data_IF_935362880403
#
_entry.id   IF_935362880403
#
_cell.length_a   1.000
_cell.length_b   1.000
_cell.length_c   1.000
_cell.angle_alpha   90.00
_cell.angle_beta   90.00
_cell.angle_gamma   90.00
#
_symmetry.space_group_name_H-M   'P 1'
#
loop_
_entity.id
_entity.type
_entity.pdbx_description
1 polymer ?
#
# COMPACT_ATOMS: atom_id res chain seq x y z
N UNK A 1 -0.02 15.27 63.26
CA UNK A 1 -0.97 14.11 63.15
C UNK A 1 -0.97 13.71 61.52
N UNK A 2 -1.19 12.67 61.53
CA UNK A 2 -1.24 11.47 61.80
C UNK A 2 -3.14 10.74 61.07
N UNK A 3 -2.77 10.35 60.11
CA UNK A 3 -3.49 9.03 59.89
C UNK A 3 -4.21 8.70 58.57
N UNK A 4 -2.55 7.02 58.26
CA UNK A 4 -3.48 6.28 58.43
C UNK A 4 -4.16 5.59 57.47
N UNK A 5 -4.20 4.42 56.70
CA UNK A 5 -4.32 3.51 56.15
C UNK A 5 -5.36 3.67 55.02
N UNK A 6 -5.32 2.70 53.70
CA UNK A 6 -5.48 1.18 54.44
C UNK A 6 -5.15 0.56 52.52
N UNK A 7 -4.48 -0.84 53.15
CA UNK A 7 -3.63 -1.50 51.93
C UNK A 7 -5.10 -2.44 51.55
N UNK A 8 -5.54 -2.31 50.13
CA UNK A 8 -6.82 -4.32 50.11
C UNK A 8 -5.79 -4.76 48.99
N UNK A 9 -5.47 -5.59 49.34
CA UNK A 9 -4.61 -7.06 48.71
C UNK A 9 -6.04 -7.56 47.71
N UNK A 10 -6.47 -8.15 46.82
CA UNK A 10 -7.10 -8.67 46.28
C UNK A 10 -6.35 -9.50 45.55
N UNK A 11 -6.38 -11.11 46.37
CA UNK A 11 -5.87 -12.11 45.18
C UNK A 11 -7.18 -13.04 44.82
N UNK A 12 -7.69 -13.17 44.26
CA UNK A 12 -8.51 -14.12 43.78
C UNK A 12 -8.12 -14.93 42.20
N UNK A 13 -7.46 -16.20 42.05
CA UNK A 13 -8.15 -17.57 41.69
C UNK A 13 -8.20 -17.72 40.30
N UNK A 14 -7.03 -18.08 39.78
CA UNK A 14 -7.11 -19.17 38.47
C UNK A 14 -8.37 -20.21 38.71
N UNK A 15 -8.96 -19.94 37.28
CA UNK A 15 -10.10 -21.14 37.12
C UNK A 15 -9.37 -21.60 35.48
N UNK A 16 -8.99 -22.49 35.95
CA UNK A 16 -8.19 -23.84 35.28
C UNK A 16 -9.84 -24.48 33.99
N UNK A 17 -9.74 -24.05 32.50
CA UNK A 17 -11.08 -24.40 31.85
C UNK A 17 -9.90 -25.15 30.77
N UNK A 18 -10.69 -26.72 31.00
CA UNK A 18 -9.68 -27.84 29.97
C UNK A 18 -10.61 -27.32 28.81
N UNK A 19 -9.57 -27.12 27.96
CA UNK A 19 -10.10 -27.47 25.97
C UNK A 19 -10.37 -29.26 26.58
N UNK A 20 -11.99 -29.30 25.46
CA UNK A 20 -12.21 -30.46 25.49
C UNK A 20 -12.11 -30.53 23.82
N UNK A 21 -11.48 -31.57 23.36
CA UNK A 21 -10.54 -31.88 21.95
C UNK A 21 -12.34 -32.61 21.87
N UNK A 22 -12.86 -31.48 21.00
CA UNK A 22 -14.08 -32.25 19.76
C UNK A 22 -13.11 -33.09 18.74
N UNK A 23 -13.92 -34.51 18.59
CA UNK A 23 -13.60 -35.18 17.52
C UNK A 23 -13.89 -34.60 16.05
N UNK A 24 -12.77 -35.35 15.22
CA UNK A 24 -12.84 -35.18 13.79
C UNK A 24 -13.91 -36.62 13.66
N UNK A 25 -14.81 -36.24 12.99
CA UNK A 25 -15.63 -36.75 12.00
C UNK A 25 -15.65 -36.74 10.56
N UNK A 26 -14.67 -37.96 10.64
CA UNK A 26 -14.38 -38.23 8.99
C UNK A 26 -15.76 -38.71 8.58
N UNK A 27 -16.32 -37.89 7.09
CA UNK A 27 -16.83 -38.51 6.43
C UNK A 27 -16.63 -38.94 4.56
N UNK A 28 -16.52 -39.48 4.66
CA UNK A 28 -16.64 -40.85 3.13
C UNK A 28 -17.28 -40.15 2.46
N UNK A 29 -17.39 -40.34 1.31
CA UNK A 29 -18.14 -40.80 -0.01
C UNK A 29 -18.78 -39.49 -0.30
N UNK A 30 -18.35 -39.11 -2.04
CA UNK A 30 -19.12 -39.74 -3.18
C UNK A 30 -18.56 -39.04 -4.30
N UNK A 31 -18.11 -39.95 -5.27
CA UNK A 31 -17.71 -39.89 -6.51
C UNK A 31 -18.69 -39.09 -6.88
N UNK A 32 -18.59 -37.97 -8.23
CA UNK A 32 -19.48 -37.34 -9.53
C UNK A 32 -18.35 -36.92 -10.49
N UNK A 33 -17.80 -37.52 -10.95
CA UNK A 33 -16.99 -37.25 -12.60
C UNK A 33 -18.03 -36.34 -13.44
N UNK A 34 -17.95 -35.22 -13.37
CA UNK A 34 -18.38 -33.99 -14.10
C UNK A 34 -17.18 -33.34 -14.73
N UNK A 35 -16.88 -33.53 -16.23
CA UNK A 35 -15.47 -32.91 -16.52
C UNK A 35 -16.44 -32.02 -17.44
N UNK A 36 -16.02 -30.76 -16.87
CA UNK A 36 -16.21 -29.16 -17.28
C UNK A 36 -14.92 -29.12 -17.44
N UNK A 37 -14.58 -29.03 -19.00
CA UNK A 37 -13.77 -28.15 -19.69
C UNK A 37 -13.62 -26.55 -19.62
N UNK A 38 -14.07 -26.11 -18.13
CA UNK A 38 -13.25 -24.68 -17.82
C UNK A 38 -12.35 -24.33 -17.84
N UNK A 39 -11.93 -23.71 -19.15
CA UNK A 39 -10.41 -22.98 -19.12
C UNK A 39 -10.43 -21.86 -17.57
N UNK A 40 -9.58 -22.35 -17.10
CA UNK A 40 -8.57 -22.08 -15.78
C UNK A 40 -8.11 -21.08 -16.39
N UNK A 41 -8.41 -20.00 -16.78
CA UNK A 41 -7.51 -18.36 -17.22
C UNK A 41 -6.72 -18.33 -15.73
N UNK A 42 -5.53 -18.62 -15.93
CA UNK A 42 -4.52 -18.75 -15.27
C UNK A 42 -4.42 -17.11 -14.57
N UNK A 43 -4.96 -16.90 -14.19
CA UNK A 43 -4.66 -15.38 -13.42
C UNK A 43 -3.57 -15.52 -12.67
N UNK A 44 -2.35 -15.48 -12.90
CA UNK A 44 -0.84 -14.97 -12.65
C UNK A 44 -1.13 -14.16 -11.69
N UNK A 45 -1.45 -14.65 -10.29
CA UNK A 45 -1.01 -13.31 -9.32
C UNK A 45 0.41 -13.36 -9.39
N UNK A 46 0.46 -12.55 -9.92
CA UNK A 46 1.77 -11.67 -9.74
C UNK A 46 1.51 -11.23 -8.38
N UNK A 47 2.74 -11.62 -7.89
CA UNK A 47 2.53 -10.89 -6.41
C UNK A 47 2.86 -9.50 -6.73
N UNK A 48 2.16 -8.54 -7.21
CA UNK A 48 2.73 -7.10 -7.50
C UNK A 48 3.21 -6.20 -6.19
N UNK A 49 5.07 -6.30 -6.15
CA UNK A 49 5.57 -5.93 -5.28
C UNK A 49 5.21 -4.32 -5.18
N UNK A 50 5.03 -4.04 -3.47
CA UNK A 50 4.15 -2.89 -3.17
C UNK A 50 6.01 -1.98 -2.36
N UNK A 51 5.88 -0.98 -2.88
CA UNK A 51 7.45 -0.32 -2.99
C UNK A 51 7.20 0.88 -1.41
N UNK A 52 7.57 1.09 -0.61
CA UNK A 52 7.50 2.27 0.78
C UNK A 52 8.12 3.68 -0.49
N UNK A 53 7.17 4.40 -0.67
CA UNK A 53 7.78 5.94 -1.15
C UNK A 53 7.99 6.76 0.12
N UNK A 54 6.47 6.82 0.70
CA UNK A 54 7.03 8.02 2.05
C UNK A 54 6.28 6.80 3.36
N UNK A 55 7.20 6.44 4.26
CA UNK A 55 6.95 6.42 6.13
C UNK A 55 6.57 6.83 6.66
N UNK A 56 5.32 6.66 7.54
CA UNK A 56 4.56 7.27 8.19
C UNK A 56 5.45 8.35 9.09
N UNK A 57 6.65 7.79 9.46
CA UNK A 57 7.11 8.40 10.30
C UNK A 57 8.05 10.04 9.45
N UNK A 58 8.34 10.27 8.31
CA UNK A 58 8.47 11.55 7.37
C UNK A 58 6.88 11.84 6.76
N UNK A 59 5.59 10.74 7.26
CA UNK A 59 4.52 11.86 6.90
C UNK A 59 3.57 12.22 7.97
N UNK A 60 4.62 13.10 8.89
CA UNK A 60 3.83 13.54 10.30
C UNK A 60 3.27 12.57 11.20
N UNK A 61 3.58 11.02 10.85
CA UNK A 61 3.30 10.40 11.86
C UNK A 61 1.97 9.68 11.21
N UNK A 62 0.95 10.16 10.58
CA UNK A 62 0.01 9.86 9.86
C UNK A 62 0.07 9.59 8.41
N UNK A 63 0.64 9.86 7.42
CA UNK A 63 0.78 9.47 6.36
C UNK A 63 1.80 8.70 5.96
N UNK A 64 1.46 7.60 5.51
CA UNK A 64 2.13 6.57 4.62
C UNK A 64 1.61 6.28 3.00
N UNK A 65 2.63 6.46 2.05
CA UNK A 65 2.65 6.38 0.83
C UNK A 65 3.39 5.29 -0.20
N UNK A 66 2.10 4.54 -0.27
CA UNK A 66 3.36 2.92 -1.23
C UNK A 66 2.96 3.03 -2.69
N UNK A 67 3.97 2.06 -3.42
CA UNK A 67 3.67 2.48 -4.75
C UNK A 67 3.78 1.25 -5.46
N UNK A 68 2.27 0.85 -6.73
CA UNK A 68 2.70 -0.34 -7.41
C UNK A 68 3.32 0.08 -8.90
N UNK A 69 4.43 -0.85 -9.46
CA UNK A 69 4.62 -0.42 -10.46
C UNK A 69 3.73 -1.43 -11.35
N UNK A 70 2.62 -0.54 -12.32
CA UNK A 70 1.89 -1.29 -13.28
C UNK A 70 2.24 -1.77 -14.28
N UNK A 71 2.11 -2.55 -14.87
CA UNK A 71 2.69 -3.03 -16.79
C UNK A 71 1.62 -3.24 -17.68
N UNK A 72 0.55 -2.28 -17.61
CA UNK A 72 -0.57 -1.96 -18.09
C UNK A 72 0.44 -0.51 -18.91
N UNK A 73 -0.80 -0.68 -20.33
CA UNK A 73 -0.63 0.58 -21.10
C UNK A 73 -1.07 1.78 -20.07
N UNK A 74 -0.04 2.90 -20.10
CA UNK A 74 -0.89 3.89 -19.70
C UNK A 74 -1.44 4.99 -20.95
N UNK A 75 -2.85 5.73 -19.47
CA UNK A 75 -3.43 6.52 -20.60
C UNK A 75 -2.83 7.89 -21.37
N UNK A 76 -1.52 8.38 -21.01
CA UNK A 76 -0.52 9.20 -21.06
C UNK A 76 0.24 9.12 -22.20
N UNK A 77 0.00 7.83 -22.59
CA UNK A 77 1.11 7.15 -23.76
C UNK A 77 1.72 6.27 -23.55
N UNK A 78 2.25 5.39 -24.67
CA UNK A 78 3.18 3.98 -24.49
C UNK A 78 4.83 4.69 -23.63
N UNK A 79 4.92 5.53 -23.32
CA UNK A 79 6.40 5.51 -23.04
C UNK A 79 6.23 5.82 -21.33
N UNK A 80 4.86 5.78 -20.28
CA UNK A 80 4.41 6.15 -19.31
C UNK A 80 4.30 4.77 -18.51
N UNK A 81 5.02 4.56 -17.64
CA UNK A 81 4.94 3.78 -16.63
C UNK A 81 3.81 4.18 -15.78
N UNK A 82 2.77 3.46 -15.37
CA UNK A 82 1.74 3.24 -14.21
C UNK A 82 2.04 2.83 -13.01
N UNK A 83 1.99 4.01 -12.31
CA UNK A 83 2.31 3.35 -10.87
C UNK A 83 0.37 3.87 -9.60
N UNK A 84 0.39 2.97 -9.29
CA UNK A 84 -0.74 2.63 -8.59
C UNK A 84 -0.13 3.71 -7.02
N UNK A 85 -0.82 4.05 -6.30
CA UNK A 85 -0.29 4.77 -5.58
C UNK A 85 -1.59 5.13 -4.22
N UNK A 86 -1.00 4.06 -3.13
CA UNK A 86 -1.69 3.79 -2.18
C UNK A 86 -1.58 4.93 -1.27
N UNK A 87 -2.29 5.99 -0.47
CA UNK A 87 -2.43 6.49 0.19
C UNK A 87 -3.12 6.05 1.72
N UNK A 88 -2.24 5.73 2.66
CA UNK A 88 -2.57 5.55 3.83
C UNK A 88 -2.35 6.55 5.01
N UNK A 89 -3.88 6.57 5.33
CA UNK A 89 -4.25 7.68 6.85
C UNK A 89 -4.15 6.71 7.97
N UNK A 90 -2.59 6.42 8.85
CA UNK A 90 -2.59 5.25 10.12
C UNK A 90 -2.92 5.81 11.24
N UNK A 91 -3.12 7.35 11.41
CA UNK A 91 -3.57 7.82 12.58
C UNK A 91 -5.32 7.54 13.08
N UNK A 92 -5.24 7.54 14.50
CA UNK A 92 -6.51 6.87 15.05
C UNK A 92 -7.71 8.02 14.87
N UNK A 93 -7.56 9.33 15.03
CA UNK A 93 -8.69 10.50 15.29
C UNK A 93 -8.34 11.63 13.93
N UNK A 94 -7.45 11.68 13.56
CA UNK A 94 -7.22 12.97 12.65
C UNK A 94 -7.88 12.39 11.00
N UNK A 95 -8.05 13.59 10.22
CA UNK A 95 -8.34 13.16 9.05
C UNK A 95 -7.14 14.25 8.26
N UNK A 96 -6.50 13.54 7.61
CA UNK A 96 -5.88 14.21 6.35
C UNK A 96 -6.54 14.61 5.23
N UNK A 97 -6.15 16.27 5.09
CA UNK A 97 -7.39 17.00 4.24
C UNK A 97 -6.40 17.71 3.26
N UNK A 98 -6.78 17.56 1.96
CA UNK A 98 -6.00 18.74 0.83
C UNK A 98 -4.25 17.95 0.46
N UNK A 99 -4.87 16.96 0.69
CA UNK A 99 -3.74 16.33 0.05
C UNK A 99 -3.19 16.36 -1.24
N UNK A 100 -2.25 16.78 -1.46
CA UNK A 100 -1.73 17.07 -2.93
C UNK A 100 -0.43 17.53 -3.25
N UNK A 101 -0.13 17.12 -4.58
CA UNK A 101 1.48 16.78 -5.13
C UNK A 101 1.77 18.56 -5.64
N UNK A 102 2.98 19.21 -4.61
CA UNK A 102 3.69 20.20 -5.02
C UNK A 102 5.63 19.99 -5.17
N UNK A 103 5.66 21.19 -5.58
CA UNK A 103 7.34 21.33 -5.63
C UNK A 103 7.99 20.37 -6.58
N UNK A 104 8.04 19.63 -8.24
CA UNK A 104 8.40 19.10 -8.49
C UNK A 104 9.49 19.62 -8.95
N UNK A 105 10.55 18.36 -8.80
CA UNK A 105 11.92 18.59 -9.50
C UNK A 105 11.66 17.57 -9.83
N UNK A 106 12.08 17.72 -11.54
CA UNK A 106 11.79 16.61 -12.40
C UNK A 106 12.90 16.83 -13.55
N UNK A 107 13.65 15.72 -13.88
CA UNK A 107 15.03 15.63 -15.13
C UNK A 107 14.23 15.94 -16.13
N UNK A 108 15.01 17.16 -17.38
CA UNK A 108 14.63 17.58 -18.56
C UNK A 108 13.88 16.63 -19.21
N UNK A 109 14.75 15.27 -18.93
CA UNK A 109 14.28 14.44 -20.29
C UNK A 109 13.23 13.14 -19.54
N UNK A 110 12.65 13.51 -18.28
CA UNK A 110 11.55 12.91 -17.66
C UNK A 110 10.30 13.65 -17.94
N UNK A 111 9.21 13.10 -17.66
CA UNK A 111 7.81 13.64 -17.53
C UNK A 111 7.18 12.75 -16.23
N UNK A 112 6.46 13.65 -15.42
CA UNK A 112 6.09 13.14 -14.23
C UNK A 112 4.62 13.83 -14.45
N UNK A 113 3.34 13.21 -14.44
CA UNK A 113 1.84 13.46 -13.91
C UNK A 113 1.61 13.18 -12.42
N UNK A 114 1.38 13.71 -11.67
CA UNK A 114 1.04 13.31 -10.15
C UNK A 114 0.03 12.93 -10.23
N UNK A 115 -0.45 12.45 -8.71
CA UNK A 115 -2.02 11.91 -8.57
C UNK A 115 -3.03 13.38 -8.55
N UNK A 116 -4.19 12.87 -8.43
CA UNK A 116 -4.78 13.96 -8.71
C UNK A 116 -5.41 14.75 -6.89
N UNK A 117 -5.31 15.69 -6.45
CA UNK A 117 -5.77 16.02 -5.31
C UNK A 117 -6.72 15.20 -4.50
N UNK A 118 -6.91 14.79 -3.11
CA UNK A 118 -7.79 14.02 -2.79
C UNK A 118 -7.96 15.05 -1.72
N UNK A 119 -9.01 15.40 -1.28
CA UNK A 119 -10.31 16.39 -0.21
C UNK A 119 -9.85 15.74 0.93
N UNK A 120 -10.07 14.58 1.21
CA UNK A 120 -10.05 14.09 2.16
C UNK A 120 -9.67 12.49 2.53
N UNK A 121 -8.60 12.37 3.18
CA UNK A 121 -8.11 10.55 3.66
C UNK A 121 -8.91 10.28 5.30
N UNK A 122 -9.76 9.46 5.93
CA UNK A 122 -10.66 9.19 7.37
C UNK A 122 -9.25 8.55 7.59
N UNK A 123 -9.44 8.79 9.16
CA UNK A 123 -8.85 7.99 10.11
C UNK A 123 -8.92 6.27 9.34
N UNK A 124 -7.50 6.10 10.18
CA UNK A 124 -7.39 4.22 9.48
C UNK A 124 -7.92 4.20 8.17
N UNK A 125 -7.89 4.73 7.32
CA UNK A 125 -8.61 4.46 5.75
C UNK A 125 -7.42 4.71 4.19
N UNK A 126 -7.67 4.06 3.39
CA UNK A 126 -6.59 3.92 2.78
C UNK A 126 -7.25 4.31 1.31
N UNK A 127 -6.59 5.33 0.37
CA UNK A 127 -7.66 5.30 -0.89
C UNK A 127 -6.08 5.08 -2.20
N UNK A 128 -6.66 4.79 -3.24
CA UNK A 128 -5.77 4.59 -4.17
C UNK A 128 -5.96 5.03 -5.30
N UNK A 129 -4.80 5.26 -5.85
CA UNK A 129 -4.88 6.96 -7.16
C UNK A 129 -3.96 6.24 -8.39
N UNK A 130 -3.50 7.10 -9.14
CA UNK A 130 -2.45 6.89 -9.78
C UNK A 130 -1.53 7.91 -10.00
N UNK A 131 -0.29 7.65 -10.74
CA UNK A 131 1.27 8.66 -11.16
C UNK A 131 1.48 8.01 -12.11
N UNK A 132 1.89 8.93 -13.10
CA UNK A 132 2.00 8.51 -14.23
C UNK A 132 4.08 9.01 -14.64
N UNK A 133 4.59 8.68 -14.96
CA UNK A 133 6.46 8.64 -14.65
C UNK A 133 6.64 8.06 -16.56
N UNK A 134 7.73 9.09 -16.99
CA UNK A 134 8.61 8.29 -17.86
C UNK A 134 10.50 8.03 -17.14
N UNK A 135 10.42 7.35 -16.81
CA UNK A 135 12.09 7.27 -16.27
C UNK A 135 12.95 6.85 -17.48
N UNK A 136 14.01 7.70 -17.31
CA UNK A 136 15.31 7.26 -18.56
C UNK A 136 16.76 7.03 -17.66
N UNK A 137 16.51 5.96 -17.95
CA UNK A 137 17.77 5.06 -16.89
C UNK A 137 17.96 4.86 -15.60
N UNK A 138 18.64 3.93 -15.14
CA UNK A 138 18.76 3.44 -13.76
C UNK A 138 18.97 4.16 -12.78
N UNK A 139 19.70 5.69 -12.94
CA UNK A 139 19.85 6.50 -11.74
C UNK A 139 18.62 7.58 -11.55
N UNK A 140 18.19 7.57 -12.41
CA UNK A 140 17.16 8.94 -12.16
C UNK A 140 15.90 9.36 -11.16
N UNK A 141 15.98 9.77 -10.67
CA UNK A 141 15.10 10.28 -9.80
C UNK A 141 13.94 11.74 -9.69
N UNK A 142 12.58 11.55 -9.83
CA UNK A 142 11.79 12.40 -9.14
C UNK A 142 11.78 12.95 -8.01
N UNK A 143 12.18 14.26 -7.58
CA UNK A 143 11.71 14.86 -6.53
C UNK A 143 10.22 15.75 -6.49
N UNK A 144 9.45 15.30 -5.09
CA UNK A 144 8.65 16.48 -5.36
C UNK A 144 8.20 16.76 -3.63
N UNK A 145 7.24 17.44 -3.19
CA UNK A 145 6.28 17.31 -2.35
C UNK A 145 5.33 17.34 -2.21
N UNK A 146 4.69 16.52 -0.79
CA UNK A 146 3.14 16.11 -0.93
C UNK A 146 2.61 16.90 0.68
N UNK A 147 1.96 17.68 -0.13
CA UNK A 147 1.35 18.89 1.47
C UNK A 147 -0.37 18.09 1.66
N UNK A 148 -0.18 18.45 2.93
CA UNK A 148 -1.87 18.72 3.55
C UNK A 148 -2.14 19.26 4.72
N UNK A 149 -3.10 19.49 5.41
CA UNK A 149 -3.46 20.16 6.57
C UNK A 149 -2.53 19.75 7.76
N UNK A 150 -1.61 18.59 7.54
CA UNK A 150 -0.30 18.13 8.62
C UNK A 150 0.74 18.65 7.95
N UNK A 151 0.94 19.21 7.16
CA UNK A 151 2.40 19.75 7.02
C UNK A 151 2.69 19.14 5.58
N UNK A 152 4.23 19.37 5.09
CA UNK A 152 4.50 18.96 3.79
C UNK A 152 5.62 18.13 3.74
N UNK A 153 5.68 16.69 3.38
CA UNK A 153 6.59 15.78 3.45
C UNK A 153 7.02 16.08 2.28
N UNK A 154 8.26 15.81 1.62
CA UNK A 154 9.43 15.78 0.59
C UNK A 154 9.67 13.67 0.13
N UNK A 155 9.40 13.35 -1.14
CA UNK A 155 9.34 12.55 -1.41
C UNK A 155 10.06 12.32 -2.32
N UNK A 156 11.17 11.40 -2.52
CA UNK A 156 11.96 10.91 -4.12
C UNK A 156 11.49 9.59 -4.72
N UNK A 157 11.11 9.52 -5.73
CA UNK A 157 10.69 8.46 -6.41
C UNK A 157 11.25 7.91 -7.33
N UNK A 158 12.44 6.87 -7.22
CA UNK A 158 13.07 6.18 -8.11
C UNK A 158 12.95 5.06 -8.78
N UNK A 159 13.28 4.46 -9.74
CA UNK A 159 12.43 3.69 -10.78
C UNK A 159 13.47 2.09 -10.30
N UNK A 160 12.60 1.07 -9.61
CA UNK A 160 13.08 -0.09 -8.99
C UNK A 160 13.90 -1.00 -10.24
N UNK A 161 15.36 -1.54 -10.08
CA UNK A 161 16.11 -2.08 -10.76
C UNK A 161 15.59 -2.86 -12.08
N UNK A 162 14.40 -3.69 -10.79
CA UNK A 162 13.33 -4.65 -12.04
C UNK A 162 12.65 -4.51 -12.80
N UNK A 163 12.01 -3.07 -12.46
CA UNK A 163 10.85 -2.60 -13.05
C UNK A 163 10.80 -2.09 -14.57
N UNK A 164 12.39 -1.81 -14.65
CA UNK A 164 12.72 -1.14 -16.29
C UNK A 164 13.19 -1.79 -17.07
N UNK A 165 13.12 -3.23 -17.15
CA UNK A 165 13.60 -4.47 -17.89
C UNK A 165 11.64 -4.52 -18.54
N UNK A 166 11.30 -3.92 -19.39
CA UNK A 166 10.23 -4.66 -20.06
C UNK A 166 10.37 -5.29 -21.03
N UNK A 167 9.82 -6.35 -21.38
CA UNK A 167 10.03 -7.80 -22.42
C UNK A 167 9.80 -6.93 -23.69
N UNK A 168 11.09 -6.72 -23.97
CA UNK A 168 10.60 -6.45 -25.66
C UNK A 168 10.04 -7.80 -26.40
N UNK A 169 8.42 -6.96 -27.00
CA UNK A 169 7.76 -7.97 -28.24
C UNK A 169 9.22 -8.45 -28.93
N UNK A 170 9.83 -9.70 -29.36
CA UNK A 170 10.05 -10.04 -30.55
C UNK A 170 8.92 -9.84 -31.48
N UNK A 171 8.48 -9.44 -32.14
CA UNK A 171 7.78 -9.53 -33.64
C UNK A 171 8.77 -11.01 -34.26
N UNK A 172 8.20 -11.96 -34.26
CA UNK A 172 8.80 -12.74 -35.23
C UNK A 172 8.07 -12.91 -36.58
#
# INVERSE_FOLDING_TARGET
EDKNQRVEKNENQADDESFDLLELSVMDDDDDDDDDDDDKKYKSDVTKMKHLLLPASHGHGALKIEVIYLREQSSHGKDYDVLDVLLHNIHDEDKIRELSVRKKDVPEDMSFVPFREVGTLLPKSMIRTQMYVTFRGNESSIRFSVHSNLGSSRVELKAPLGELLRPVSMTI
#
